data_IF_588095462199
#
_entry.id   IF_588095462199
#
_cell.length_a   1.000
_cell.length_b   1.000
_cell.length_c   1.000
_cell.angle_alpha   90.00
_cell.angle_beta   90.00
_cell.angle_gamma   90.00
#
_symmetry.space_group_name_H-M   'P 1'
#
loop_
_entity.id
_entity.type
_entity.pdbx_description
1 polymer ?
#
# COMPACT_ATOMS: atom_id res chain seq x y z
N UNK A 1 -11.62 -57.32 40.74
CA UNK A 1 -12.60 -56.69 39.82
C UNK A 1 -13.46 -55.94 39.92
N UNK A 2 -14.12 -55.99 41.47
CA UNK A 2 -15.13 -54.83 41.57
C UNK A 2 -14.68 -52.91 42.25
N UNK A 3 -13.01 -53.47 42.82
CA UNK A 3 -12.47 -52.35 43.24
C UNK A 3 -11.91 -51.65 41.80
N UNK A 4 -11.43 -51.99 40.47
CA UNK A 4 -10.98 -51.57 39.39
C UNK A 4 -12.19 -50.45 39.18
N UNK A 5 -13.57 -51.04 39.09
CA UNK A 5 -14.66 -50.22 38.19
C UNK A 5 -14.96 -49.38 39.27
N UNK A 6 -14.70 -49.63 40.25
CA UNK A 6 -14.99 -48.04 41.68
C UNK A 6 -14.13 -47.02 41.81
N UNK A 7 -12.63 -47.12 40.97
CA UNK A 7 -11.77 -47.07 40.62
C UNK A 7 -11.65 -45.81 39.73
N UNK A 8 -12.36 -46.31 38.29
CA UNK A 8 -12.45 -45.94 37.13
C UNK A 8 -13.47 -45.07 36.98
N UNK A 9 -14.24 -45.28 37.92
CA UNK A 9 -15.31 -44.43 37.96
C UNK A 9 -15.05 -42.97 38.59
N UNK A 10 -14.45 -43.07 39.91
CA UNK A 10 -14.04 -42.24 40.05
C UNK A 10 -12.68 -40.57 39.19
N UNK A 11 -12.27 -42.01 38.87
CA UNK A 11 -11.54 -41.04 37.62
C UNK A 11 -12.24 -40.35 36.66
N UNK A 12 -13.44 -40.59 36.11
CA UNK A 12 -13.85 -40.18 35.33
C UNK A 12 -14.94 -39.12 35.92
N UNK A 13 -15.68 -38.83 37.21
CA UNK A 13 -16.13 -38.12 37.95
C UNK A 13 -15.04 -36.75 38.01
N UNK A 14 -13.78 -36.96 38.42
CA UNK A 14 -12.72 -35.71 38.88
C UNK A 14 -12.87 -34.96 36.67
N UNK A 15 -12.60 -35.29 35.47
CA UNK A 15 -12.83 -35.03 34.75
C UNK A 15 -14.43 -33.93 34.07
N UNK A 16 -15.21 -34.20 34.70
CA UNK A 16 -16.48 -33.46 34.99
C UNK A 16 -16.42 -32.38 35.61
N UNK A 17 -15.45 -31.99 36.03
CA UNK A 17 -15.24 -30.38 36.95
C UNK A 17 -14.26 -29.26 35.69
N UNK A 18 -13.75 -29.91 34.89
CA UNK A 18 -12.39 -28.99 34.33
C UNK A 18 -13.23 -28.00 32.73
N UNK A 19 -14.52 -28.32 33.15
CA UNK A 19 -15.22 -27.78 31.88
C UNK A 19 -15.29 -26.11 31.90
N UNK A 20 -14.82 -25.36 31.67
CA UNK A 20 -14.05 -23.66 31.66
C UNK A 20 -15.42 -22.92 31.81
N UNK A 21 -16.45 -22.89 32.26
CA UNK A 21 -18.03 -22.02 32.08
C UNK A 21 -17.70 -20.84 31.01
N UNK A 22 -18.33 -20.86 30.05
CA UNK A 22 -18.16 -20.12 28.97
C UNK A 22 -19.52 -18.97 29.58
N UNK A 23 -20.29 -19.10 30.29
CA UNK A 23 -21.77 -18.36 30.38
C UNK A 23 -21.29 -16.86 30.76
N UNK A 24 -19.75 -16.69 31.26
CA UNK A 24 -18.93 -15.48 31.53
C UNK A 24 -18.36 -15.03 30.94
N UNK A 25 -18.25 -13.75 30.36
CA UNK A 25 -17.26 -13.51 29.78
C UNK A 25 -16.06 -12.93 30.64
N UNK A 26 -14.48 -13.54 30.00
CA UNK A 26 -13.50 -13.62 31.09
C UNK A 26 -13.31 -12.15 31.35
N UNK A 27 -12.74 -11.63 32.66
CA UNK A 27 -12.63 -10.48 32.79
C UNK A 27 -11.00 -9.92 32.17
N UNK A 28 -11.45 -8.76 31.66
CA UNK A 28 -10.28 -8.36 30.55
C UNK A 28 -9.01 -8.16 31.75
N UNK A 29 -7.52 -8.76 31.48
CA UNK A 29 -6.59 -8.46 31.70
C UNK A 29 -5.85 -7.18 31.69
N UNK A 30 -4.72 -6.90 32.54
CA UNK A 30 -4.26 -5.66 32.43
C UNK A 30 -3.95 -4.76 30.63
N UNK A 31 -4.12 -3.94 30.85
CA UNK A 31 -3.75 -3.48 29.10
C UNK A 31 -2.20 -3.67 28.99
N UNK A 32 -1.80 -3.89 27.86
CA UNK A 32 -0.28 -4.30 28.63
C UNK A 32 0.56 -3.24 28.05
N UNK A 33 1.50 -2.99 28.28
CA UNK A 33 2.71 -1.90 28.35
C UNK A 33 3.08 -2.23 27.15
N UNK A 34 2.88 -1.24 26.35
CA UNK A 34 4.02 -0.61 24.83
C UNK A 34 4.74 0.41 25.16
N UNK A 35 6.02 -0.55 25.08
CA UNK A 35 7.16 0.24 25.32
C UNK A 35 7.94 -0.01 23.92
N UNK A 36 8.04 1.33 23.33
CA UNK A 36 8.53 1.65 22.33
C UNK A 36 10.09 1.88 21.64
N UNK A 37 10.79 1.33 21.43
CA UNK A 37 11.81 2.34 21.94
C UNK A 37 11.98 3.46 20.62
N UNK A 38 12.65 4.53 20.90
CA UNK A 38 12.57 5.82 19.90
C UNK A 38 13.72 5.51 18.80
N UNK A 39 13.61 6.14 17.49
CA UNK A 39 14.18 5.18 16.34
C UNK A 39 15.04 6.33 15.85
N UNK A 40 16.57 6.06 15.97
CA UNK A 40 17.25 6.87 15.61
C UNK A 40 16.92 7.89 14.33
N UNK A 41 17.44 8.67 14.15
CA UNK A 41 17.27 9.91 12.82
C UNK A 41 18.14 10.33 12.63
N UNK A 42 18.51 10.58 11.42
CA UNK A 42 19.31 11.65 10.69
C UNK A 42 18.82 12.34 9.25
N UNK A 43 19.28 13.42 8.60
CA UNK A 43 18.59 14.13 7.16
C UNK A 43 19.96 14.18 6.57
N UNK A 44 20.07 14.02 5.30
CA UNK A 44 21.12 14.26 4.40
C UNK A 44 20.52 15.77 3.78
N UNK A 45 21.94 16.05 3.50
CA UNK A 45 21.80 17.54 3.48
C UNK A 45 21.35 18.13 1.87
N UNK A 46 20.95 17.07 1.25
CA UNK A 46 19.65 17.19 -0.13
C UNK A 46 18.41 16.73 0.25
N UNK A 47 18.00 16.59 1.46
CA UNK A 47 16.89 16.83 2.75
C UNK A 47 16.34 15.30 2.65
N UNK A 48 16.74 14.19 1.98
CA UNK A 48 16.25 12.59 2.47
C UNK A 48 16.03 12.61 4.57
N UNK A 49 15.30 12.30 4.52
CA UNK A 49 15.17 12.13 6.24
C UNK A 49 15.08 10.46 6.41
N UNK A 50 16.14 10.22 6.96
CA UNK A 50 16.18 8.56 7.43
C UNK A 50 15.82 7.77 9.13
N UNK A 51 15.22 7.18 8.94
CA UNK A 51 14.57 7.05 10.18
C UNK A 51 15.04 5.26 10.19
N UNK A 52 15.80 4.80 11.14
CA UNK A 52 16.44 3.51 11.90
C UNK A 52 16.24 2.82 13.02
N UNK A 53 15.54 1.61 12.90
CA UNK A 53 15.18 0.99 13.83
C UNK A 53 15.70 -0.23 13.93
N UNK A 54 16.40 -0.20 15.00
CA UNK A 54 17.45 -1.42 15.23
C UNK A 54 16.67 -2.87 15.88
N UNK A 55 16.78 -3.81 15.43
CA UNK A 55 16.34 -4.99 16.00
C UNK A 55 16.89 -6.07 15.51
N UNK A 56 17.72 -6.82 16.36
CA UNK A 56 18.69 -7.59 16.48
C UNK A 56 17.93 -9.27 16.32
N UNK A 57 16.65 -9.41 16.51
CA UNK A 57 15.89 -10.73 17.00
C UNK A 57 16.06 -11.53 15.96
N UNK A 58 16.15 -11.20 14.40
CA UNK A 58 16.33 -11.94 13.30
C UNK A 58 17.00 -11.35 12.44
N UNK A 59 18.26 -11.83 11.57
CA UNK A 59 18.84 -11.43 10.50
C UNK A 59 18.52 -10.89 9.32
N UNK A 60 17.89 -9.95 9.33
CA UNK A 60 16.62 -9.56 8.00
C UNK A 60 16.90 -8.12 8.79
N UNK A 61 16.58 -7.06 7.26
CA UNK A 61 16.63 -6.10 7.24
C UNK A 61 15.62 -5.50 5.96
N UNK A 62 15.10 -4.70 6.57
CA UNK A 62 13.93 -3.87 5.64
C UNK A 62 14.32 -2.46 5.15
N UNK A 63 14.20 -2.16 4.12
CA UNK A 63 13.97 -0.68 3.36
C UNK A 63 13.08 -0.05 2.91
N UNK A 64 12.26 0.97 3.72
CA UNK A 64 11.08 1.58 2.44
C UNK A 64 11.20 3.29 2.45
N UNK A 65 11.77 3.48 1.30
CA UNK A 65 12.17 4.55 0.96
C UNK A 65 10.27 4.79 0.34
N UNK A 66 9.73 6.12 0.84
CA UNK A 66 8.75 6.71 0.67
C UNK A 66 8.44 8.08 0.26
N UNK A 67 8.36 8.68 -1.05
CA UNK A 67 7.74 9.64 -1.46
C UNK A 67 6.56 10.28 -0.39
N UNK A 68 6.57 11.61 -0.05
CA UNK A 68 5.67 12.37 0.82
C UNK A 68 4.98 13.62 -0.63
N UNK A 69 4.53 12.64 -1.29
CA UNK A 69 3.79 13.96 -2.57
C UNK A 69 2.41 13.62 -2.13
N UNK A 70 2.04 15.05 -2.40
CA UNK A 70 0.83 15.56 -2.29
C UNK A 70 -0.16 15.18 -3.34
N UNK A 71 -1.58 14.57 -3.14
CA UNK A 71 -1.84 13.77 -4.27
C UNK A 71 -1.95 15.39 -5.64
N UNK A 72 -1.70 14.95 -6.74
CA UNK A 72 -1.98 16.11 -7.56
C UNK A 72 -2.27 15.07 -9.22
N UNK A 73 -2.94 16.17 -9.83
CA UNK A 73 -4.18 15.58 -11.11
C UNK A 73 -3.06 14.78 -12.00
N UNK A 74 -3.16 14.11 -12.90
CA UNK A 74 -2.25 14.25 -14.03
C UNK A 74 -2.90 14.13 -15.28
N UNK A 75 -4.28 14.70 -15.50
CA UNK A 75 -4.98 15.32 -16.48
C UNK A 75 -4.86 14.11 -17.97
N UNK A 76 -4.69 14.74 -18.79
CA UNK A 76 -4.49 14.18 -19.90
C UNK A 76 -3.21 13.09 -20.54
N UNK A 77 -2.44 13.27 -19.76
CA UNK A 77 -1.02 12.22 -18.89
C UNK A 77 -1.59 11.23 -17.75
N UNK A 78 -3.08 10.84 -17.48
CA UNK A 78 -3.25 9.96 -16.75
C UNK A 78 -2.68 8.92 -17.00
N UNK A 79 -1.64 7.98 -16.17
CA UNK A 79 -0.78 6.94 -15.87
C UNK A 79 0.17 6.87 -16.40
N UNK A 80 1.19 8.36 -16.74
CA UNK A 80 2.17 8.48 -16.72
C UNK A 80 3.14 8.07 -15.15
N UNK A 81 2.48 8.85 -14.23
CA UNK A 81 2.74 8.23 -12.83
C UNK A 81 3.10 6.58 -12.69
N UNK A 82 2.17 5.92 -12.62
CA UNK A 82 1.90 4.35 -13.39
C UNK A 82 3.32 3.82 -13.98
N UNK A 83 3.54 4.44 -15.13
CA UNK A 83 4.06 3.84 -16.35
C UNK A 83 5.72 4.63 -15.46
N UNK A 84 5.71 5.75 -15.08
CA UNK A 84 6.98 5.76 -14.49
C UNK A 84 7.42 5.19 -13.45
N UNK A 85 6.45 4.32 -12.69
CA UNK A 85 6.54 3.32 -11.23
C UNK A 85 7.14 2.23 -11.45
N UNK A 86 6.50 1.56 -12.87
CA UNK A 86 6.76 0.55 -13.20
C UNK A 86 7.92 0.21 -13.97
N UNK A 87 8.47 1.20 -14.67
CA UNK A 87 9.88 1.34 -15.04
C UNK A 87 11.06 1.52 -14.16
N UNK A 88 10.50 1.73 -12.60
CA UNK A 88 11.64 1.65 -12.02
C UNK A 88 12.25 -0.18 -11.48
N UNK A 89 13.42 -0.42 -11.33
CA UNK A 89 13.38 -1.76 -10.95
C UNK A 89 13.88 -2.48 -12.42
N UNK A 90 13.99 -1.61 -13.42
CA UNK A 90 14.20 -2.64 -14.60
C UNK A 90 15.73 -2.38 -15.25
N UNK A 91 16.12 -2.80 -13.91
CA UNK A 91 18.40 -2.30 -13.95
C UNK A 91 17.99 -1.12 -13.47
N UNK A 92 19.53 -0.32 -13.79
CA UNK A 92 19.83 0.73 -13.37
C UNK A 92 20.99 1.59 -14.88
N UNK A 93 21.34 2.80 -14.72
CA UNK A 93 22.28 3.02 -15.64
C UNK A 93 23.87 2.67 -15.92
N UNK A 94 23.88 1.66 -14.22
CA UNK A 94 25.04 0.72 -13.83
C UNK A 94 25.01 -0.84 -14.05
N UNK A 95 23.94 -0.74 -13.67
CA UNK A 95 23.64 -2.57 -14.03
C UNK A 95 22.45 -3.03 -14.48
N UNK A 96 22.58 -4.01 -15.84
CA UNK A 96 21.56 -4.17 -16.36
C UNK A 96 19.62 -4.88 -15.75
N UNK A 97 19.41 -5.02 -16.28
CA UNK A 97 18.23 -5.40 -15.66
C UNK A 97 18.12 -7.34 -15.50
N UNK A 98 19.12 -7.80 -16.20
CA UNK A 98 19.04 -9.16 -16.31
C UNK A 98 20.29 -9.64 -14.86
N UNK A 99 21.16 -9.00 -14.57
CA UNK A 99 22.17 -8.66 -14.03
C UNK A 99 21.51 -8.52 -12.63
N UNK A 100 20.90 -7.17 -12.24
CA UNK A 100 20.28 -6.63 -11.27
C UNK A 100 19.25 -8.18 -10.66
N UNK A 101 18.81 -8.32 -11.60
CA UNK A 101 17.51 -9.89 -10.88
C UNK A 101 18.21 -10.86 -10.39
N UNK A 102 19.39 -11.00 -11.16
CA UNK A 102 19.88 -12.32 -10.88
C UNK A 102 20.69 -12.06 -9.66
N UNK A 103 21.52 -10.92 -9.03
CA UNK A 103 21.59 -10.69 -7.37
C UNK A 103 20.55 -10.61 -6.67
N UNK A 104 19.42 -9.54 -7.31
CA UNK A 104 18.42 -9.76 -6.39
C UNK A 104 18.12 -11.10 -5.64
N UNK A 105 18.26 -12.09 -6.33
CA UNK A 105 17.59 -13.78 -6.95
C UNK A 105 18.67 -14.54 -5.84
N UNK A 106 20.19 -14.16 -6.05
CA UNK A 106 21.04 -14.44 -5.17
C UNK A 106 21.40 -14.55 -4.13
N UNK A 107 20.77 -13.27 -3.43
CA UNK A 107 20.83 -13.01 -2.37
C UNK A 107 19.17 -13.29 -1.76
N UNK A 108 18.11 -14.19 -2.24
CA UNK A 108 17.22 -13.83 -1.83
C UNK A 108 16.63 -12.75 -1.46
N UNK A 109 16.94 -11.71 -1.75
CA UNK A 109 15.94 -10.13 -1.41
C UNK A 109 14.80 -10.30 -2.12
N UNK A 110 14.01 -8.70 -1.98
CA UNK A 110 12.84 -8.96 -2.04
C UNK A 110 12.69 -7.24 -2.55
N UNK A 111 12.67 -6.84 -3.77
CA UNK A 111 12.55 -5.36 -4.20
C UNK A 111 11.15 -5.48 -4.81
N UNK A 112 10.67 -3.73 -4.77
CA UNK A 112 9.41 -3.10 -5.26
C UNK A 112 9.21 -2.05 -5.13
N UNK A 113 9.43 -1.17 -6.53
CA UNK A 113 9.18 0.21 -6.90
C UNK A 113 7.44 0.38 -7.20
N UNK A 114 7.34 1.75 -7.30
CA UNK A 114 6.41 2.15 -7.81
C UNK A 114 6.71 4.46 -7.83
N UNK A 115 5.38 4.69 -8.05
CA UNK A 115 5.74 5.72 -8.58
C UNK A 115 6.24 7.28 -7.34
N UNK A 116 5.93 5.95 -6.26
CA UNK A 116 6.06 6.96 -4.78
C UNK A 116 6.48 6.62 -3.77
N UNK A 117 7.37 5.05 -4.09
CA UNK A 117 7.88 4.20 -3.16
C UNK A 117 9.10 3.30 -4.04
N UNK A 118 10.13 3.02 -3.28
CA UNK A 118 10.77 1.74 -3.41
C UNK A 118 10.85 1.01 -2.13
N UNK A 119 10.80 -0.38 -2.37
CA UNK A 119 11.39 -1.27 -1.08
C UNK A 119 12.33 -2.07 -1.26
N UNK A 120 13.10 -2.66 -0.25
CA UNK A 120 14.02 -3.80 -0.49
C UNK A 120 13.93 -4.14 1.09
N UNK A 121 13.85 -5.74 1.26
CA UNK A 121 14.04 -6.51 2.39
C UNK A 121 14.86 -8.42 1.85
N UNK A 122 15.77 -8.21 2.79
CA UNK A 122 16.73 -9.54 2.67
C UNK A 122 17.04 -9.80 3.81
N UNK A 123 17.95 -11.02 3.77
CA UNK A 123 19.19 -10.85 5.14
C UNK A 123 19.96 -10.10 5.13
N UNK A 124 20.45 -9.82 6.48
CA UNK A 124 21.10 -9.01 6.73
C UNK A 124 22.85 -9.05 6.58
N UNK A 125 23.21 -9.66 6.67
CA UNK A 125 24.50 -10.08 5.91
C UNK A 125 24.61 -9.69 4.49
N UNK A 126 23.44 -9.44 3.80
CA UNK A 126 23.58 -8.76 2.38
C UNK A 126 22.84 -7.47 2.84
N UNK A 127 22.74 -6.46 3.62
CA UNK A 127 22.28 -5.04 4.20
C UNK A 127 22.45 -4.42 3.35
N UNK A 128 23.94 -3.94 3.42
CA UNK A 128 24.89 -3.14 2.52
C UNK A 128 24.69 -2.75 0.83
N UNK A 129 24.50 -4.06 0.46
CA UNK A 129 24.51 -4.55 -1.31
C UNK A 129 22.94 -4.56 -1.61
N UNK A 130 21.92 -4.76 -0.89
CA UNK A 130 20.62 -4.53 -0.64
C UNK A 130 20.05 -2.83 -0.71
N UNK A 131 20.60 -2.34 0.15
CA UNK A 131 20.53 -1.30 -0.36
C UNK A 131 21.20 -0.08 -1.56
N UNK A 132 22.58 -0.73 -1.82
CA UNK A 132 23.14 0.40 -2.97
C UNK A 132 22.36 -0.50 -4.24
N UNK A 133 21.56 -1.86 -4.57
CA UNK A 133 20.86 -1.70 -5.53
C UNK A 133 19.66 -1.07 -5.19
N UNK A 134 18.73 -0.97 -4.68
CA UNK A 134 17.73 -0.02 -4.02
C UNK A 134 18.21 1.38 -4.21
N UNK A 135 19.36 1.79 -3.92
CA UNK A 135 19.43 3.26 -4.19
C UNK A 135 19.63 3.65 -5.57
N UNK A 136 20.21 2.64 -6.39
CA UNK A 136 20.82 2.58 -7.40
C UNK A 136 19.51 2.64 -8.28
N UNK A 137 18.48 1.52 -8.19
CA UNK A 137 17.57 1.47 -9.26
C UNK A 137 16.68 2.65 -8.92
N UNK A 138 16.37 2.88 -7.92
CA UNK A 138 15.66 4.37 -7.82
C UNK A 138 16.09 5.50 -7.86
N UNK A 139 17.01 6.09 -7.70
CA UNK A 139 17.67 7.16 -8.26
C UNK A 139 18.75 7.49 -9.70
N UNK A 140 18.77 6.51 -10.17
CA UNK A 140 19.62 6.40 -11.60
C UNK A 140 18.72 5.12 -12.49
N UNK A 141 17.62 5.36 -12.58
CA UNK A 141 17.04 4.10 -13.47
C UNK A 141 17.15 4.21 -15.05
N UNK A 142 17.14 3.02 -15.30
CA UNK A 142 17.39 3.05 -16.60
C UNK A 142 16.15 2.80 -17.62
N UNK A 143 15.49 4.64 -18.08
CA UNK A 143 13.93 4.06 -18.64
C UNK A 143 14.73 4.05 -20.34
N UNK A 144 14.21 3.07 -21.00
CA UNK A 144 14.42 2.81 -21.80
C UNK A 144 13.02 2.52 -22.84
N UNK A 145 13.20 3.01 -24.17
CA UNK A 145 12.12 2.84 -24.71
C UNK A 145 11.41 1.61 -25.17
N UNK A 146 12.11 0.21 -25.27
CA UNK A 146 11.41 -0.97 -24.88
C UNK A 146 11.10 -1.88 -23.75
N UNK A 147 11.19 -1.05 -22.88
CA UNK A 147 10.50 -1.23 -21.61
C UNK A 147 9.35 -0.38 -21.38
N UNK A 148 9.36 0.84 -21.43
CA UNK A 148 8.55 1.80 -21.82
C UNK A 148 7.54 0.93 -22.43
N UNK A 149 7.20 0.17 -23.69
CA UNK A 149 6.58 -0.21 -24.77
C UNK A 149 5.73 -1.41 -24.11
N UNK A 150 6.83 -1.78 -23.42
CA UNK A 150 5.91 -3.36 -22.72
C UNK A 150 5.42 -2.98 -21.64
N UNK A 151 5.70 -1.67 -21.17
CA UNK A 151 4.74 -1.57 -19.28
C UNK A 151 3.43 -0.89 -19.67
N UNK A 152 3.88 0.16 -20.71
CA UNK A 152 2.75 0.84 -21.36
C UNK A 152 1.17 -0.19 -22.56
N UNK A 153 2.19 -1.54 -22.96
CA UNK A 153 1.24 -2.45 -23.41
C UNK A 153 0.45 -3.46 -22.22
N UNK A 154 0.93 -3.63 -21.49
CA UNK A 154 0.24 -4.40 -20.13
C UNK A 154 -0.53 -3.71 -19.76
N UNK A 155 -0.29 -2.23 -19.67
CA UNK A 155 -1.30 -1.56 -18.44
C UNK A 155 -2.52 -1.79 -19.28
N UNK A 156 -2.34 -1.04 -21.00
CA UNK A 156 -3.38 -1.09 -21.67
C UNK A 156 -4.27 -2.65 -21.59
N UNK A 157 -3.72 -3.26 -21.69
CA UNK A 157 -4.17 -4.93 -21.40
C UNK A 157 -5.28 -5.10 -20.12
N UNK A 158 -4.32 -4.48 -19.44
CA UNK A 158 -5.07 -4.40 -17.89
C UNK A 158 -6.17 -3.69 -18.00
N UNK A 159 -6.47 -2.45 -18.61
CA UNK A 159 -7.35 -1.68 -18.83
C UNK A 159 -8.78 -2.38 -19.58
N UNK A 160 -8.15 -3.10 -20.60
CA UNK A 160 -9.03 -4.20 -21.22
C UNK A 160 -9.91 -5.41 -20.88
N UNK A 161 -8.62 -5.82 -20.04
CA UNK A 161 -9.50 -6.68 -18.83
C UNK A 161 -10.90 -6.33 -17.78
N UNK A 162 -10.33 -5.02 -17.54
CA UNK A 162 -10.69 -4.47 -16.28
C UNK A 162 -12.47 -4.07 -16.69
N UNK A 163 -12.38 -3.71 -18.15
CA UNK A 163 -13.89 -2.83 -18.91
C UNK A 163 -14.53 -4.04 -18.67
N UNK A 164 -14.69 -5.60 -18.57
CA UNK A 164 -14.92 -6.52 -18.45
C UNK A 164 -15.68 -6.68 -17.07
N UNK A 165 -15.43 -6.20 -15.76
CA UNK A 165 -15.46 -6.17 -14.48
C UNK A 165 -16.50 -5.27 -13.90
N UNK A 166 -17.71 -5.32 -13.47
CA UNK A 166 -18.52 -4.70 -13.31
C UNK A 166 -17.96 -3.96 -11.96
N UNK A 167 -17.37 -4.72 -10.88
CA UNK A 167 -16.50 -4.09 -9.76
C UNK A 167 -16.14 -2.95 -10.36
N UNK A 168 -15.15 -3.11 -11.04
CA UNK A 168 -13.98 -2.24 -11.63
C UNK A 168 -14.49 -0.79 -12.03
N UNK A 169 -15.54 -1.09 -13.14
CA UNK A 169 -16.98 0.08 -13.79
C UNK A 169 -17.46 1.00 -12.79
N UNK A 170 -17.93 0.68 -11.71
CA UNK A 170 -18.55 0.78 -10.57
C UNK A 170 -17.78 1.62 -9.32
N UNK A 171 -16.48 0.82 -9.87
CA UNK A 171 -15.14 1.24 -8.62
C UNK A 171 -15.06 2.93 -9.28
N UNK A 172 -14.61 3.20 -10.77
CA UNK A 172 -14.02 4.01 -11.17
C UNK A 172 -15.28 5.40 -11.63
N UNK A 173 -16.30 4.60 -11.87
CA UNK A 173 -17.99 5.77 -12.37
C UNK A 173 -17.73 6.41 -10.90
N UNK A 174 -17.81 5.50 -9.47
CA UNK A 174 -17.54 6.28 -8.14
C UNK A 174 -16.98 7.09 -7.97
N UNK A 175 -15.41 6.75 -7.99
CA UNK A 175 -14.75 7.84 -7.53
C UNK A 175 -14.95 9.19 -8.37
N UNK A 176 -15.06 8.93 -9.78
CA UNK A 176 -15.39 10.09 -10.76
C UNK A 176 -16.43 11.13 -10.51
N UNK A 177 -18.00 10.53 -9.93
CA UNK A 177 -18.65 11.31 -9.41
C UNK A 177 -18.33 11.75 -7.93
N UNK A 178 -17.76 11.00 -7.07
CA UNK A 178 -17.56 11.77 -5.92
C UNK A 178 -16.38 12.66 -5.81
N UNK A 179 -15.63 12.87 -6.50
CA UNK A 179 -14.45 13.62 -6.75
C UNK A 179 -14.63 14.53 -7.91
N UNK A 180 -14.73 14.04 -8.82
CA UNK A 180 -14.69 14.90 -10.22
C UNK A 180 -13.69 14.40 -11.04
N UNK A 181 -13.65 14.26 -12.55
CA UNK A 181 -13.15 13.82 -13.29
C UNK A 181 -11.67 14.68 -13.44
N UNK A 182 -11.19 16.00 -12.46
CA UNK A 182 -10.26 16.75 -12.80
C UNK A 182 -9.50 16.64 -11.65
N UNK A 183 -9.60 15.55 -10.47
CA UNK A 183 -9.31 15.35 -9.47
C UNK A 183 -8.50 14.00 -9.17
N UNK A 184 -7.38 14.07 -8.83
CA UNK A 184 -6.65 13.14 -8.55
C UNK A 184 -7.41 11.68 -8.15
N UNK A 185 -8.17 11.75 -7.20
CA UNK A 185 -8.64 10.79 -6.51
C UNK A 185 -10.01 10.19 -8.21
N UNK A 186 -10.46 11.16 -8.85
CA UNK A 186 -11.62 10.63 -10.14
C UNK A 186 -11.13 10.71 -11.12
N UNK A 187 -10.27 10.90 -11.40
CA UNK A 187 -9.39 10.67 -13.09
C UNK A 187 -8.97 9.44 -12.98
N UNK A 188 -9.03 9.06 -14.18
CA UNK A 188 -8.54 7.37 -14.60
C UNK A 188 -8.01 7.46 -15.83
N UNK A 189 -7.56 6.27 -16.14
CA UNK A 189 -6.59 5.49 -17.39
C UNK A 189 -7.63 5.42 -18.20
N UNK A 190 -7.93 5.85 -19.35
CA UNK A 190 -8.36 5.55 -20.90
C UNK A 190 -7.21 4.57 -21.38
N UNK A 191 -7.86 3.77 -22.46
CA UNK A 191 -6.81 3.40 -23.58
C UNK A 191 -6.39 4.50 -24.78
N UNK A 192 -6.84 5.56 -25.10
CA UNK A 192 -6.36 6.66 -25.85
C UNK A 192 -5.72 7.78 -25.08
N UNK A 193 -5.86 7.62 -23.69
CA UNK A 193 -4.88 8.32 -23.03
C UNK A 193 -3.92 7.63 -22.82
N UNK A 194 -3.25 6.50 -22.53
CA UNK A 194 -2.54 5.87 -22.04
C UNK A 194 -1.60 5.95 -23.55
N UNK A 195 -2.47 5.51 -24.58
CA UNK A 195 -1.36 5.57 -26.24
C UNK A 195 -0.64 6.93 -26.51
N UNK A 196 -1.28 8.00 -26.06
CA UNK A 196 -0.43 9.42 -26.08
C UNK A 196 0.87 9.64 -25.32
N UNK A 197 0.37 9.08 -23.82
CA UNK A 197 1.87 9.29 -23.14
C UNK A 197 2.89 8.03 -23.99
N UNK A 198 4.35 9.31 -23.91
CA UNK A 198 5.24 8.89 -24.40
C UNK A 198 6.47 8.60 -23.16
N UNK A 199 7.84 8.05 -23.63
CA UNK A 199 8.82 7.86 -22.51
C UNK A 199 9.14 8.85 -21.58
N UNK A 200 9.02 10.17 -22.78
CA UNK A 200 9.20 11.65 -21.98
C UNK A 200 8.46 12.04 -20.85
N UNK A 201 6.86 11.67 -21.10
CA UNK A 201 6.48 12.07 -19.93
C UNK A 201 6.33 11.37 -18.76
N UNK A 202 6.39 10.26 -18.64
CA UNK A 202 6.79 9.23 -17.40
C UNK A 202 8.62 9.82 -17.03
N UNK A 203 9.19 9.89 -17.83
CA UNK A 203 10.88 10.94 -17.37
C UNK A 203 10.60 11.79 -16.48
N UNK A 204 9.73 12.27 -17.51
CA UNK A 204 9.13 13.91 -16.41
C UNK A 204 8.40 14.58 -15.28
N UNK A 205 7.94 13.09 -15.09
CA UNK A 205 6.82 12.99 -14.03
C UNK A 205 7.73 12.47 -13.01
N UNK A 206 8.60 11.50 -13.43
CA UNK A 206 9.81 10.72 -12.45
C UNK A 206 10.90 12.02 -11.84
N UNK A 207 11.43 13.15 -12.65
CA UNK A 207 11.72 13.89 -12.32
C UNK A 207 11.32 14.59 -11.63
N UNK A 208 9.96 15.00 -11.84
CA UNK A 208 9.21 16.01 -10.86
C UNK A 208 8.65 15.41 -9.76
N UNK A 209 8.63 14.22 -9.46
CA UNK A 209 8.32 13.53 -8.77
C UNK A 209 9.01 12.76 -7.27
N UNK A 210 9.73 11.82 -8.03
CA UNK A 210 11.09 11.18 -7.28
C UNK A 210 12.37 12.47 -6.73
N UNK A 211 11.81 12.88 -5.44
CA UNK A 211 12.92 13.99 -4.93
C UNK A 211 12.89 13.38 -3.74
N UNK A 212 14.57 13.88 -3.03
CA UNK A 212 15.16 13.77 -1.77
C UNK A 212 13.95 14.90 -0.66
N UNK A 213 14.35 16.01 -1.31
CA UNK A 213 13.50 16.44 -0.02
C UNK A 213 12.05 16.73 0.04
N UNK A 214 11.63 15.27 -0.21
CA UNK A 214 10.24 15.40 0.20
C UNK A 214 10.05 13.58 0.32
N UNK A 215 11.16 13.33 0.63
CA UNK A 215 11.27 11.64 0.87
C UNK A 215 11.45 11.28 2.38
N UNK A 216 11.04 9.86 2.50
CA UNK A 216 11.97 9.32 3.65
C UNK A 216 12.37 7.96 3.42
N UNK A 217 13.07 7.85 4.28
CA UNK A 217 13.68 6.04 4.63
C UNK A 217 14.09 5.65 5.57
N UNK A 218 13.33 4.64 5.48
CA UNK A 218 12.72 3.84 6.95
C UNK A 218 13.63 2.75 6.55
N UNK A 219 14.35 2.01 7.56
CA UNK A 219 15.20 1.17 8.10
C UNK A 219 14.77 0.31 9.05
N UNK A 220 14.35 -1.19 9.22
CA UNK A 220 13.87 -1.74 10.38
C UNK A 220 14.81 -3.09 10.26
N UNK A 221 15.57 -3.51 11.05
CA UNK A 221 15.86 -4.76 10.98
C UNK A 221 17.21 -5.06 12.12
N UNK A 222 17.95 -5.80 11.62
CA UNK A 222 19.48 -6.63 11.71
C UNK A 222 20.82 -5.67 11.77
N UNK A 223 20.89 -4.40 11.51
CA UNK A 223 21.64 -3.64 11.20
C UNK A 223 22.33 -2.72 12.46
N UNK A 224 23.37 -2.08 12.37
CA UNK A 224 23.78 -0.91 13.36
C UNK A 224 23.31 0.65 12.55
N UNK A 225 22.87 1.71 13.58
CA UNK A 225 22.99 3.07 12.83
C UNK A 225 23.83 3.76 12.35
N UNK A 226 25.26 3.50 12.64
CA UNK A 226 26.79 3.69 12.00
C UNK A 226 26.71 3.28 10.71
N UNK A 227 26.11 2.17 10.37
CA UNK A 227 26.29 1.29 9.09
C UNK A 227 25.46 1.76 7.63
N UNK A 228 24.03 1.86 8.53
CA UNK A 228 22.74 2.77 7.52
C UNK A 228 23.12 4.20 7.51
N UNK A 229 24.21 4.71 8.55
CA UNK A 229 24.49 6.25 8.01
C UNK A 229 25.49 6.42 7.44
N UNK A 230 26.75 5.55 7.04
CA UNK A 230 27.85 5.46 6.24
C UNK A 230 26.69 5.03 4.59
N UNK A 231 26.15 4.05 4.83
CA UNK A 231 25.79 3.64 3.56
C UNK A 231 25.05 4.40 2.52
N UNK A 232 23.31 5.22 3.30
CA UNK A 232 22.87 6.25 3.41
C UNK A 232 23.02 7.70 2.24
N UNK A 233 24.72 7.46 3.41
CA UNK A 233 25.23 8.84 2.93
C UNK A 233 26.22 8.79 1.93
N UNK A 234 26.74 7.51 1.64
CA UNK A 234 27.18 7.29 0.36
C UNK A 234 26.15 7.28 -1.27
N UNK A 235 25.54 6.17 -0.92
CA UNK A 235 24.39 6.15 -1.97
C UNK A 235 23.71 6.94 -2.44
N UNK A 236 23.00 7.82 -1.44
CA UNK A 236 21.50 8.80 -1.88
C UNK A 236 22.04 10.52 -1.62
N UNK A 237 23.27 10.47 -1.83
CA UNK A 237 24.40 12.10 -1.99
C UNK A 237 23.86 12.98 -3.01
N UNK A 238 23.77 12.09 -3.95
CA UNK A 238 24.21 12.81 -5.36
C UNK A 238 22.30 12.89 -5.70
N UNK A 239 21.29 12.44 -5.32
CA UNK A 239 20.17 12.75 -5.45
C UNK A 239 19.85 13.62 -5.39
N UNK A 240 19.23 14.55 -6.67
CA UNK A 240 19.29 16.04 -6.97
C UNK A 240 18.19 16.38 -6.00
N UNK A 241 17.65 17.33 -4.73
CA UNK A 241 16.48 18.44 -4.58
C UNK A 241 15.50 19.01 -5.88
N UNK A 242 14.55 18.69 -5.55
CA UNK A 242 13.31 19.60 -6.41
C UNK A 242 12.64 19.95 -5.83
N UNK A 243 11.29 20.87 -6.66
CA UNK A 243 10.74 21.85 -5.90
C UNK A 243 9.67 20.73 -5.85
N UNK A 244 8.99 21.32 -4.47
CA UNK A 244 8.14 20.06 -3.92
C UNK A 244 6.72 20.42 -4.51
N UNK A 245 5.79 19.34 -4.79
CA UNK A 245 4.62 19.55 -5.39
C UNK A 245 3.68 20.15 -4.50
N UNK A 246 2.64 21.04 -5.34
CA UNK A 246 1.44 21.19 -4.56
C UNK A 246 0.37 20.34 -5.23
N UNK A 247 -1.02 20.69 -4.43
CA UNK A 247 -2.20 20.30 -4.27
C UNK A 247 -2.65 21.27 -5.52
N UNK A 248 -3.74 20.77 -6.35
CA UNK A 248 -3.82 22.19 -7.37
C UNK A 248 -5.34 21.58 -7.96
N UNK A 249 -5.92 21.07 -7.16
CA UNK A 249 -7.34 20.71 -7.57
C UNK A 249 -8.59 21.42 -6.70
N UNK A 250 -9.48 21.04 -7.33
CA UNK A 250 -10.88 21.95 -6.27
C UNK A 250 -11.25 20.95 -5.34
N UNK A 251 -11.97 21.48 -3.91
CA UNK A 251 -12.25 20.52 -2.96
C UNK A 251 -13.53 20.10 -3.23
N UNK A 252 -13.84 18.48 -3.25
CA UNK A 252 -14.87 17.83 -3.64
C UNK A 252 -15.85 18.48 -2.60
N UNK A 253 -17.63 18.34 -3.60
CA UNK A 253 -18.72 18.70 -2.58
C UNK A 253 -19.26 17.44 -2.58
N UNK A 254 -20.38 17.08 -1.93
CA UNK A 254 -21.63 16.37 -2.01
C UNK A 254 -22.34 17.28 -2.66
N UNK A 255 -23.05 16.37 -3.40
CA UNK A 255 -24.76 16.36 -3.89
C UNK A 255 -25.75 17.05 -2.74
N UNK A 256 -26.18 17.92 -3.54
CA UNK A 256 -27.43 18.67 -2.52
C UNK A 256 -28.55 17.94 -2.15
N UNK A 257 -29.00 16.91 -3.23
CA UNK A 257 -30.27 15.86 -3.18
C UNK A 257 -29.77 14.48 -3.82
N UNK A 258 -30.25 13.37 -3.45
CA UNK A 258 -29.76 12.25 -3.38
C UNK A 258 -30.03 12.11 -4.93
N UNK A 259 -28.94 11.21 -5.81
CA UNK A 259 -28.91 11.00 -7.12
C UNK A 259 -28.68 9.18 -7.52
N UNK A 260 -29.22 8.99 -8.07
CA UNK A 260 -28.98 7.49 -9.01
C UNK A 260 -28.35 7.68 -10.25
N UNK A 261 -27.02 7.08 -10.50
CA UNK A 261 -26.51 6.67 -11.31
C UNK A 261 -26.24 5.53 -11.98
N UNK A 262 -27.12 5.35 -13.04
CA UNK A 262 -27.19 3.60 -13.46
C UNK A 262 -25.95 4.12 -14.33
N UNK A 263 -24.89 2.18 -14.59
CA UNK A 263 -24.35 2.36 -15.84
C UNK A 263 -24.39 0.44 -15.84
N UNK A 264 -25.18 0.54 -17.62
CA UNK A 264 -25.39 -1.17 -17.75
C UNK A 264 -24.27 -1.62 -18.33
N UNK A 265 -24.68 -2.74 -18.36
CA UNK A 265 -23.38 -3.82 -18.34
C UNK A 265 -23.99 -4.87 -19.18
N UNK A 266 -24.31 -4.89 -20.45
CA UNK A 266 -25.12 -6.39 -20.92
C UNK A 266 -24.38 -7.49 -20.59
N UNK A 267 -24.78 -8.28 -20.26
CA UNK A 267 -24.21 -9.87 -20.09
C UNK A 267 -23.26 -10.00 -18.46
N UNK A 268 -23.40 -8.79 -17.73
CA UNK A 268 -23.29 -8.95 -16.42
C UNK A 268 -24.26 -9.89 -15.57
N UNK A 269 -23.57 -11.13 -15.21
CA UNK A 269 -24.44 -11.69 -13.67
C UNK A 269 -24.76 -11.24 -12.37
N UNK A 270 -24.06 -10.08 -12.09
CA UNK A 270 -24.46 -9.70 -10.85
C UNK A 270 -24.34 -8.43 -10.88
N UNK A 271 -25.46 -7.29 -10.05
CA UNK A 271 -25.13 -6.02 -10.00
C UNK A 271 -24.67 -5.34 -8.85
N UNK A 272 -23.57 -4.30 -9.07
CA UNK A 272 -22.73 -3.74 -7.90
C UNK A 272 -23.50 -2.55 -7.76
N UNK A 273 -23.74 -2.39 -6.19
CA UNK A 273 -24.84 -1.46 -6.07
C UNK A 273 -23.73 -0.38 -5.31
N UNK A 274 -23.66 0.77 -5.03
CA UNK A 274 -22.71 1.15 -4.42
C UNK A 274 -23.48 2.96 -3.85
N UNK A 275 -23.38 2.90 -2.80
CA UNK A 275 -23.92 4.20 -1.74
C UNK A 275 -22.76 4.93 -1.44
N UNK A 276 -22.89 6.07 -1.34
CA UNK A 276 -21.68 6.66 -0.91
C UNK A 276 -21.96 8.16 -1.09
N UNK A 277 -21.37 8.91 -0.03
CA UNK A 277 -20.75 10.27 -0.15
C UNK A 277 -19.38 10.74 0.70
N UNK A 278 -19.18 12.16 0.39
CA UNK A 278 -17.87 12.45 0.75
C UNK A 278 -18.45 13.08 2.67
N UNK A 279 -17.31 12.80 3.32
CA UNK A 279 -17.17 13.06 5.01
C UNK A 279 -15.59 13.70 4.98
N UNK A 280 -15.73 14.94 5.53
CA UNK A 280 -14.32 15.75 6.49
C UNK A 280 -14.37 14.70 7.68
N UNK A 281 -13.57 13.96 7.42
CA UNK A 281 -12.70 12.93 9.04
C UNK A 281 -11.19 12.70 8.56
N UNK A 282 -10.49 13.58 9.67
CA UNK A 282 -8.80 13.12 9.61
C UNK A 282 -8.71 12.78 11.08
N UNK A 283 -7.67 11.36 11.10
CA UNK A 283 -7.16 10.97 11.96
C UNK A 283 -7.24 11.66 13.20
N UNK A 284 -7.04 12.85 13.17
CA UNK A 284 -6.46 13.72 14.35
C UNK A 284 -7.60 14.16 15.05
N UNK A 285 -9.37 14.02 13.88
CA UNK A 285 -10.26 14.42 14.66
C UNK A 285 -10.77 13.53 15.93
N UNK A 286 -11.68 13.88 17.13
CA UNK A 286 -11.63 13.29 17.80
C UNK A 286 -12.89 12.18 17.72
N UNK A 287 -13.52 12.51 16.76
CA UNK A 287 -14.31 11.10 16.17
C UNK A 287 -13.81 10.25 15.73
N UNK A 288 -12.74 10.18 15.17
CA UNK A 288 -12.01 9.15 14.01
C UNK A 288 -12.38 8.09 15.04
N UNK A 289 -11.93 7.78 16.13
CA UNK A 289 -12.29 6.40 16.32
C UNK A 289 -13.64 5.64 16.89
N UNK A 290 -14.52 7.04 17.46
CA UNK A 290 -15.81 6.46 16.96
C UNK A 290 -16.92 6.32 15.62
N UNK A 291 -16.11 6.98 14.87
CA UNK A 291 -16.59 6.81 13.25
C UNK A 291 -16.34 5.18 13.01
N UNK A 292 -14.43 4.96 13.06
CA UNK A 292 -14.42 3.39 13.24
C UNK A 292 -15.24 2.46 13.58
N UNK A 293 -15.53 2.85 15.28
CA UNK A 293 -16.24 1.72 15.42
C UNK A 293 -17.53 1.56 15.56
N UNK A 294 -18.33 2.83 15.06
CA UNK A 294 -19.88 2.83 14.72
C UNK A 294 -19.59 1.89 12.66
N UNK A 295 -18.87 2.00 11.83
CA UNK A 295 -18.83 1.73 10.97
C UNK A 295 -18.67 0.05 10.84
N UNK A 296 -17.59 -0.72 12.02
CA UNK A 296 -17.58 -1.72 12.19
C UNK A 296 -18.81 -2.72 12.53
N UNK A 297 -19.72 -1.77 13.37
CA UNK A 297 -20.99 -2.24 13.81
C UNK A 297 -21.99 -2.47 12.79
N UNK A 298 -21.87 -1.31 11.84
CA UNK A 298 -22.33 -0.93 10.66
C UNK A 298 -22.70 -2.60 9.42
N UNK A 299 -21.68 -2.24 9.28
CA UNK A 299 -20.63 -3.31 8.14
C UNK A 299 -19.01 -4.41 8.26
N UNK A 300 -19.03 -4.19 9.15
CA UNK A 300 -17.47 -5.10 9.78
C UNK A 300 -18.02 -6.16 9.78
N UNK A 301 -17.33 -7.01 8.50
CA UNK A 301 -17.20 -8.88 8.97
C UNK A 301 -18.80 -8.97 9.41
N UNK A 302 -18.79 -10.19 9.91
CA UNK A 302 -20.16 -11.16 9.39
C UNK A 302 -20.79 -11.12 10.71
N UNK A 303 -20.52 -10.29 11.73
CA UNK A 303 -21.72 -9.60 12.51
C UNK A 303 -22.01 -8.20 12.39
N UNK A 304 -21.47 -7.60 11.72
CA UNK A 304 -21.97 -6.10 10.89
C UNK A 304 -23.98 -6.26 10.53
N UNK A 305 -24.39 -4.76 11.04
CA UNK A 305 -25.70 -5.10 10.64
C UNK A 305 -25.99 -5.57 9.43
N UNK A 306 -25.36 -4.69 8.43
CA UNK A 306 -25.51 -4.72 6.84
C UNK A 306 -25.61 -6.31 6.30
N UNK A 307 -24.71 -7.03 6.66
CA UNK A 307 -24.06 -8.87 6.44
C UNK A 307 -25.60 -9.49 7.19
N UNK A 308 -25.71 -9.07 8.35
CA UNK A 308 -27.20 -9.54 9.09
C UNK A 308 -28.24 -9.80 8.08
N UNK A 309 -28.77 -8.41 7.71
CA UNK A 309 -29.63 -8.25 7.44
C UNK A 309 -29.68 -8.48 5.64
N UNK A 310 -28.50 -8.33 4.77
CA UNK A 310 -28.64 -8.28 3.41
C UNK A 310 -27.99 -9.83 3.08
N UNK A 311 -27.06 -10.27 3.48
CA UNK A 311 -26.79 -11.66 3.45
C UNK A 311 -27.50 -12.58 3.80
N UNK A 312 -27.65 -12.62 5.57
CA UNK A 312 -28.34 -14.03 6.21
C UNK A 312 -29.90 -13.59 6.17
N UNK A 313 -29.80 -12.56 6.19
CA UNK A 313 -32.06 -12.62 6.36
C UNK A 313 -32.43 -12.13 5.14
N UNK A 314 -31.67 -11.59 3.98
CA UNK A 314 -32.55 -11.30 3.03
C UNK A 314 -31.64 -12.33 1.49
N UNK A 315 -30.40 -12.19 1.90
CA UNK A 315 -29.70 -13.25 0.97
C UNK A 315 -29.82 -12.52 -0.62
N UNK A 316 -29.42 -11.36 -0.52
CA UNK A 316 -29.06 -10.28 -1.72
C UNK A 316 -28.01 -10.10 -2.11
N UNK A 317 -26.94 -10.92 -1.11
CA UNK A 317 -25.38 -11.14 -1.80
C UNK A 317 -24.60 -12.06 -1.00
N UNK A 318 -23.44 -12.28 -1.32
CA UNK A 318 -22.48 -13.05 -0.63
C UNK A 318 -21.94 -12.50 0.16
#
# INVERSE_FOLDING_TARGET
MKNIFFSLLFICSLSAVAQIDRSTQPKAGPAPEINLSEPETFTLKNGLKVIVVENHKLPRVAYTLTLDNPPSAEGDKTGASALSGSLLGQGSQSISKDDFNEEVDYMGARMSFGSQYASASGLSQYAERILELLADAAIHPNFTQEEFEKEQTKLIEGLKTNEKSVAAAAGQVSRALLYGKNHPKGEFETQEGLEKITLADAKAFYNKAFIPNNAYLVVVGDVDFKDIKKWVSADFKDWKKGAALSNDFATPQNVSTPEIDFVDMPNAVQSQVIVQNLVDLKMSDPDYFPVLIANQILGGGGEGRLFLNLREDKGYTY
#
